data_IF_314367126982
#
_entry.id   IF_314367126982
#
_cell.length_a   1.000
_cell.length_b   1.000
_cell.length_c   1.000
_cell.angle_alpha   90.00
_cell.angle_beta   90.00
_cell.angle_gamma   90.00
#
_symmetry.space_group_name_H-M   'P 1'
#
loop_
_entity.id
_entity.type
_entity.pdbx_description
1 polymer ?
#
# COMPACT_ATOMS: atom_id res chain seq x y z
N UNK A 1 36.45 28.24 -42.40
CA UNK A 1 35.25 26.79 -42.87
C UNK A 1 36.56 26.11 -42.28
N UNK A 2 36.07 24.75 -41.77
CA UNK A 2 36.88 23.62 -40.69
C UNK A 2 38.50 23.16 -41.37
N UNK A 3 39.41 23.07 -40.43
CA UNK A 3 39.79 21.77 -40.91
C UNK A 3 41.38 21.50 -39.96
N UNK A 4 41.29 21.00 -38.38
CA UNK A 4 42.36 20.08 -38.13
C UNK A 4 41.80 19.12 -37.27
N UNK A 5 42.57 17.84 -38.07
CA UNK A 5 42.45 16.34 -37.59
C UNK A 5 43.28 16.30 -35.94
N UNK A 6 43.13 15.17 -35.24
CA UNK A 6 43.98 14.69 -34.53
C UNK A 6 43.66 13.96 -33.28
N UNK A 7 44.11 12.81 -33.01
CA UNK A 7 43.89 12.61 -31.60
C UNK A 7 43.32 11.57 -31.01
N UNK A 8 43.68 10.09 -31.55
CA UNK A 8 43.41 8.85 -30.92
C UNK A 8 44.68 7.87 -30.54
N UNK A 9 44.45 7.43 -29.13
CA UNK A 9 45.03 6.96 -28.29
C UNK A 9 45.16 7.20 -26.69
N UNK A 10 44.29 5.87 -26.12
CA UNK A 10 45.34 5.02 -25.74
C UNK A 10 44.47 3.83 -24.62
N UNK A 11 44.62 2.74 -25.03
CA UNK A 11 44.03 1.66 -24.43
C UNK A 11 44.90 0.93 -23.28
N UNK A 12 43.89 0.87 -22.04
CA UNK A 12 44.43 0.09 -20.95
C UNK A 12 43.50 -0.89 -20.46
N UNK A 13 43.85 -2.35 -20.35
CA UNK A 13 43.34 -3.28 -19.94
C UNK A 13 44.38 -3.39 -18.46
N UNK A 14 42.74 -4.06 -17.70
CA UNK A 14 43.17 -4.31 -16.57
C UNK A 14 42.45 -4.62 -15.92
N UNK A 15 42.35 -6.11 -15.81
CA UNK A 15 41.31 -7.37 -15.36
C UNK A 15 41.85 -7.18 -14.15
N UNK A 16 41.24 -7.39 -12.65
CA UNK A 16 41.40 -8.25 -11.98
C UNK A 16 39.83 -8.93 -11.89
N UNK A 17 39.93 -9.75 -10.86
CA UNK A 17 38.39 -10.91 -10.59
C UNK A 17 38.56 -10.42 -8.92
N UNK A 18 37.45 -10.11 -8.15
CA UNK A 18 36.89 -10.76 -7.04
C UNK A 18 35.43 -11.04 -7.38
N UNK A 19 34.72 -12.28 -6.98
CA UNK A 19 33.69 -12.59 -6.82
C UNK A 19 33.67 -12.94 -5.17
N UNK A 20 32.64 -11.82 -4.58
CA UNK A 20 32.26 -12.09 -3.65
C UNK A 20 30.63 -12.34 -3.90
N UNK A 21 29.99 -13.44 -3.59
CA UNK A 21 28.78 -14.08 -3.50
C UNK A 21 28.28 -13.13 -2.33
N UNK A 22 27.36 -11.85 -2.33
CA UNK A 22 26.50 -11.75 -1.81
C UNK A 22 24.88 -11.72 -1.69
N UNK A 23 23.95 -12.98 -0.64
CA UNK A 23 23.33 -13.19 -0.73
C UNK A 23 22.29 -11.85 -0.64
N UNK A 24 21.66 -11.40 -1.89
CA UNK A 24 20.50 -10.49 -1.73
C UNK A 24 19.48 -11.24 -1.01
N UNK A 25 19.31 -10.42 0.66
CA UNK A 25 18.31 -10.27 1.17
C UNK A 25 17.29 -9.67 0.49
N UNK A 26 16.10 -10.65 -0.11
CA UNK A 26 15.03 -9.98 -0.99
C UNK A 26 14.73 -9.16 -0.54
N UNK A 27 14.68 -8.22 -0.55
CA UNK A 27 13.58 -6.81 0.48
C UNK A 27 12.31 -7.42 -0.60
N UNK A 28 11.25 -7.33 0.12
CA UNK A 28 9.98 -7.44 -0.50
C UNK A 28 9.55 -6.36 -1.80
N UNK A 29 9.89 -6.23 -2.97
CA UNK A 29 9.14 -5.14 -3.54
C UNK A 29 7.44 -4.47 -3.14
N UNK A 30 7.46 -3.31 -2.34
CA UNK A 30 6.62 -2.92 -2.35
C UNK A 30 5.56 -2.49 -3.40
N UNK A 31 6.67 -2.21 -4.49
CA UNK A 31 5.41 -1.96 -5.75
C UNK A 31 5.24 -2.84 -6.47
N UNK A 32 5.46 -4.51 -5.92
CA UNK A 32 5.04 -5.72 -6.54
C UNK A 32 4.23 -6.83 -5.46
N UNK A 33 3.73 -5.96 -4.07
CA UNK A 33 2.66 -6.44 -3.61
C UNK A 33 0.98 -6.98 -4.34
N UNK A 34 1.00 -7.95 -4.35
CA UNK A 34 0.04 -8.94 -5.56
C UNK A 34 -1.16 -8.48 -4.85
N UNK A 35 -2.37 -8.59 -5.70
CA UNK A 35 -3.35 -7.65 -5.23
C UNK A 35 -4.03 -8.91 -4.57
N UNK A 36 -3.72 -9.16 -3.02
CA UNK A 36 -4.08 -10.28 -2.56
C UNK A 36 -5.31 -10.94 -3.24
N UNK A 37 -5.77 -12.03 -3.85
CA UNK A 37 -6.86 -12.67 -3.90
C UNK A 37 -7.98 -12.44 -2.65
N UNK A 38 -8.49 -12.36 -2.16
CA UNK A 38 -10.03 -12.74 -1.69
C UNK A 38 -10.15 -14.03 -1.02
N UNK A 39 -9.79 -14.47 -0.13
CA UNK A 39 -10.32 -15.94 0.18
C UNK A 39 -11.37 -16.40 -0.15
N UNK A 40 -11.70 -17.13 -1.01
CA UNK A 40 -12.56 -18.03 -1.38
C UNK A 40 -12.20 -19.12 -1.15
N UNK A 41 -13.05 -19.42 0.27
CA UNK A 41 -12.73 -20.79 0.79
C UNK A 41 -13.97 -21.75 1.54
N UNK A 42 -14.88 -22.15 0.57
CA UNK A 42 -15.52 -23.21 1.18
C UNK A 42 -16.03 -22.88 2.51
N UNK A 43 -17.60 -22.43 3.01
CA UNK A 43 -18.44 -23.33 3.99
C UNK A 43 -18.89 -24.58 3.73
N UNK A 44 -17.84 -25.49 3.80
CA UNK A 44 -18.83 -26.89 3.83
C UNK A 44 -19.73 -27.18 4.67
N UNK A 45 -20.82 -27.55 4.72
CA UNK A 45 -22.36 -27.89 5.43
C UNK A 45 -22.04 -29.35 6.02
N UNK A 46 -21.64 -29.65 7.07
CA UNK A 46 -21.99 -30.64 8.31
C UNK A 46 -23.65 -30.45 9.42
N UNK A 47 -24.22 -31.17 8.97
CA UNK A 47 -25.48 -31.09 9.71
C UNK A 47 -25.67 -32.77 9.81
N UNK A 48 -25.80 -33.10 11.46
CA UNK A 48 -26.09 -34.61 12.14
C UNK A 48 -25.15 -35.31 12.18
N UNK A 49 -25.53 -36.66 13.64
CA UNK A 49 -26.65 -36.52 14.35
C UNK A 49 -25.75 -37.05 15.45
N UNK A 50 -26.76 -37.26 16.71
CA UNK A 50 -26.95 -37.67 18.05
C UNK A 50 -25.37 -38.66 18.80
N UNK A 51 -25.58 -38.12 20.04
CA UNK A 51 -25.96 -38.60 21.49
C UNK A 51 -24.83 -39.19 22.18
N UNK A 52 -23.82 -38.94 23.46
CA UNK A 52 -24.60 -39.49 25.04
C UNK A 52 -23.81 -39.04 25.68
N UNK A 53 -24.31 -38.27 26.67
CA UNK A 53 -23.93 -37.84 28.61
C UNK A 53 -22.75 -37.84 28.66
N UNK A 54 -22.34 -36.85 29.43
CA UNK A 54 -22.27 -36.64 31.06
C UNK A 54 -21.91 -35.55 31.20
N UNK A 55 -22.78 -34.34 32.18
CA UNK A 55 -22.37 -33.24 32.55
C UNK A 55 -20.65 -32.64 33.24
N UNK A 56 -20.59 -31.41 32.44
CA UNK A 56 -20.05 -30.55 33.64
C UNK A 56 -20.22 -29.33 33.43
N UNK A 57 -20.43 -28.48 34.18
CA UNK A 57 -20.82 -26.70 34.16
C UNK A 57 -19.48 -26.71 34.25
N UNK A 58 -18.81 -25.75 33.12
CA UNK A 58 -17.90 -25.13 33.68
C UNK A 58 -18.06 -23.78 32.95
N UNK A 59 -18.54 -22.73 33.63
CA UNK A 59 -18.05 -21.30 33.49
C UNK A 59 -17.21 -20.95 32.64
N UNK A 60 -17.95 -19.74 31.80
CA UNK A 60 -17.44 -18.89 30.90
C UNK A 60 -16.69 -17.94 31.25
N UNK A 61 -15.78 -18.37 31.62
CA UNK A 61 -14.39 -17.83 31.40
C UNK A 61 -14.21 -16.94 30.12
N UNK A 62 -14.72 -16.02 30.37
CA UNK A 62 -14.35 -14.32 29.55
C UNK A 62 -13.08 -14.58 29.52
N UNK A 63 -12.07 -15.11 28.61
CA UNK A 63 -10.88 -14.78 28.36
C UNK A 63 -10.95 -13.19 28.04
N UNK A 64 -11.47 -12.75 28.66
CA UNK A 64 -10.49 -11.25 28.45
C UNK A 64 -8.96 -11.09 28.78
N UNK A 65 -8.53 -11.73 27.06
CA UNK A 65 -7.47 -11.40 26.48
C UNK A 65 -7.22 -9.87 26.37
N UNK A 66 -6.86 -9.24 27.08
CA UNK A 66 -6.74 -7.67 26.94
C UNK A 66 -5.63 -7.57 25.73
N UNK A 67 -6.87 -7.23 24.69
CA UNK A 67 -6.11 -7.14 23.55
C UNK A 67 -5.21 -6.11 23.11
N UNK A 68 -4.05 -6.79 23.80
CA UNK A 68 -3.30 -5.58 23.12
C UNK A 68 -3.24 -5.54 21.49
N UNK A 69 -3.29 -3.99 21.56
CA UNK A 69 -3.46 -2.96 20.25
C UNK A 69 -2.48 -4.16 19.21
N UNK A 70 -3.25 -4.80 18.00
CA UNK A 70 -2.50 -5.27 16.74
C UNK A 70 -1.41 -4.41 16.74
N UNK A 71 -0.22 -4.43 16.79
CA UNK A 71 0.30 -3.72 16.55
C UNK A 71 1.05 -3.78 14.38
N UNK A 72 -0.26 -4.87 14.11
CA UNK A 72 0.00 -4.84 12.86
C UNK A 72 -0.22 -3.85 11.86
N UNK A 73 0.63 -3.41 10.83
CA UNK A 73 -0.26 -2.28 9.80
C UNK A 73 -1.09 -3.20 9.34
N UNK A 74 -1.84 -2.08 9.08
CA UNK A 74 -3.28 -2.65 8.07
C UNK A 74 -3.21 -1.89 6.75
N UNK A 75 -3.24 -2.86 4.92
CA UNK A 75 -3.01 -1.87 4.19
C UNK A 75 -5.07 -2.02 4.08
N UNK A 76 -5.62 -1.12 3.29
CA UNK A 76 -6.82 -0.78 3.23
C UNK A 76 -6.99 0.10 1.85
N UNK A 77 -7.26 -0.51 0.99
CA UNK A 77 -7.34 0.03 -0.36
C UNK A 77 -8.94 0.47 -0.43
N UNK A 78 -8.92 1.49 -1.31
CA UNK A 78 -10.09 2.67 -0.72
C UNK A 78 -9.66 3.90 -1.36
N UNK A 79 -11.04 4.28 -1.65
CA UNK A 79 -10.74 5.89 -2.46
C UNK A 79 -10.38 6.88 -1.85
N UNK A 80 -10.17 7.97 -2.09
CA UNK A 80 -9.68 9.29 -1.92
C UNK A 80 -10.85 9.94 -0.69
N UNK A 81 -12.17 9.69 -0.55
CA UNK A 81 -13.17 10.12 0.75
C UNK A 81 -12.69 9.06 1.69
N UNK A 82 -12.75 7.62 0.77
CA UNK A 82 -12.57 6.53 2.67
C UNK A 82 -11.02 6.59 2.96
N UNK A 83 -10.13 6.96 2.28
CA UNK A 83 -8.74 7.39 2.93
C UNK A 83 -9.20 8.45 3.90
N UNK A 84 -9.34 9.49 3.83
CA UNK A 84 -9.89 10.57 4.69
C UNK A 84 -10.65 9.59 5.99
N UNK A 85 -12.17 9.44 5.62
CA UNK A 85 -13.04 8.45 6.39
C UNK A 85 -12.17 8.01 7.73
N UNK A 86 -11.50 7.18 6.91
CA UNK A 86 -11.18 5.54 7.68
C UNK A 86 -9.39 6.26 8.69
N UNK A 87 -8.84 7.23 8.08
CA UNK A 87 -7.99 7.75 8.98
C UNK A 87 -8.06 7.89 10.35
N UNK A 88 -9.00 8.45 10.70
CA UNK A 88 -9.68 8.63 12.14
C UNK A 88 -9.41 7.75 12.92
N UNK A 89 -9.47 6.08 12.58
CA UNK A 89 -8.48 5.31 13.67
C UNK A 89 -7.37 4.60 13.66
N UNK A 90 -6.27 5.69 12.83
CA UNK A 90 -4.92 5.50 12.62
C UNK A 90 -4.49 5.88 14.30
N UNK A 91 -5.22 6.38 15.15
CA UNK A 91 -4.49 5.97 16.50
C UNK A 91 -4.76 4.46 17.53
N UNK A 92 -5.66 3.55 16.89
CA UNK A 92 -6.11 2.80 17.55
C UNK A 92 -5.56 1.60 16.55
N UNK A 93 -5.28 1.68 15.56
CA UNK A 93 -4.27 0.65 14.42
C UNK A 93 -3.67 1.31 13.43
N UNK A 94 -2.53 1.11 13.21
CA UNK A 94 -1.62 1.17 11.98
C UNK A 94 -2.30 1.39 10.83
N UNK A 95 -2.47 2.72 9.54
CA UNK A 95 -3.04 2.31 8.85
C UNK A 95 -2.53 2.61 7.78
N UNK A 96 -2.19 1.90 6.09
CA UNK A 96 -1.72 2.32 5.37
C UNK A 96 -2.59 2.43 4.08
N UNK A 97 -2.94 3.22 3.41
CA UNK A 97 -3.79 3.04 2.11
C UNK A 97 -3.11 2.84 1.04
N UNK A 98 -4.07 2.23 -0.08
CA UNK A 98 -3.61 1.94 -1.43
C UNK A 98 -4.47 3.00 -2.10
N UNK A 99 -4.68 3.55 -2.77
CA UNK A 99 -5.34 4.53 -3.82
C UNK A 99 -5.01 4.89 -5.41
N UNK A 100 -5.99 4.63 -6.05
CA UNK A 100 -5.92 4.44 -7.34
C UNK A 100 -6.77 5.20 -7.89
N UNK A 101 -5.80 6.65 -8.42
CA UNK A 101 -6.11 7.98 -8.80
C UNK A 101 -5.46 8.39 -9.76
N UNK A 102 -6.22 9.28 -10.31
CA UNK A 102 -5.49 10.03 -11.69
C UNK A 102 -4.73 11.31 -11.14
N UNK A 103 -3.32 11.59 -11.61
CA UNK A 103 -2.36 12.37 -11.76
C UNK A 103 -3.02 13.49 -12.21
N UNK A 104 -3.37 14.74 -11.21
CA UNK A 104 -4.23 15.85 -11.81
C UNK A 104 -3.18 17.54 -12.04
N UNK A 105 -2.21 17.37 -11.47
CA UNK A 105 -0.64 18.52 -11.18
C UNK A 105 0.29 18.35 -12.69
N UNK A 106 1.24 18.70 -12.84
CA UNK A 106 2.47 18.19 -12.97
C UNK A 106 2.92 17.91 -11.26
N UNK A 107 4.24 16.97 -11.51
CA UNK A 107 5.17 16.72 -10.29
C UNK A 107 6.19 17.94 -10.40
N UNK A 108 6.20 18.78 -9.00
CA UNK A 108 6.83 19.97 -8.46
C UNK A 108 8.18 19.28 -7.11
N UNK A 109 9.38 19.80 -7.80
CA UNK A 109 10.44 19.47 -6.90
C UNK A 109 9.79 20.14 -5.49
N UNK A 110 9.89 19.61 -4.34
CA UNK A 110 10.10 20.22 -2.90
C UNK A 110 11.41 20.38 -2.19
N UNK A 111 11.28 20.53 -1.08
CA UNK A 111 12.12 20.59 -0.07
C UNK A 111 12.44 19.19 0.06
N UNK A 112 14.14 18.82 0.64
CA UNK A 112 14.57 17.60 1.04
C UNK A 112 13.88 16.27 -0.35
N UNK A 113 14.38 16.70 -1.28
CA UNK A 113 13.91 15.63 -2.67
C UNK A 113 12.34 15.30 -2.37
N UNK A 114 11.81 15.65 -2.06
CA UNK A 114 10.30 15.99 -1.50
C UNK A 114 9.86 15.87 -3.58
N UNK A 115 8.96 15.17 -3.78
CA UNK A 115 7.84 15.40 -4.86
C UNK A 115 6.86 15.51 -4.80
N UNK A 116 6.00 16.49 -5.28
CA UNK A 116 4.65 17.02 -4.61
C UNK A 116 3.90 17.00 -6.20
N UNK A 117 2.60 16.41 -5.98
CA UNK A 117 2.13 16.31 -6.93
C UNK A 117 0.14 16.42 -6.55
N UNK A 118 -1.01 16.42 -7.27
CA UNK A 118 -2.57 16.41 -6.67
C UNK A 118 -2.59 15.34 -8.01
N UNK A 119 -3.45 14.53 -6.74
CA UNK A 119 -3.65 13.50 -7.54
C UNK A 119 -5.56 13.37 -6.84
N UNK A 120 -6.37 13.08 -7.81
CA UNK A 120 -7.96 13.33 -7.58
C UNK A 120 -8.50 11.57 -8.58
N UNK A 121 -9.45 11.14 -7.98
CA UNK A 121 -10.45 10.42 -8.28
C UNK A 121 -12.07 10.94 -8.70
N UNK A 122 -12.63 10.29 -8.68
CA UNK A 122 -14.27 11.27 -9.47
C UNK A 122 -15.20 12.04 -8.61
N UNK A 123 -14.66 11.89 -7.05
CA UNK A 123 -15.51 12.42 -6.17
C UNK A 123 -14.46 13.48 -5.61
N UNK A 124 -13.29 13.28 -5.27
CA UNK A 124 -12.43 14.00 -4.55
C UNK A 124 -11.32 14.41 -4.90
N UNK A 125 -10.12 15.04 -4.44
CA UNK A 125 -8.62 15.04 -4.65
C UNK A 125 -7.81 15.50 -3.43
N UNK A 126 -6.93 15.42 -3.58
CA UNK A 126 -5.70 15.38 -1.85
C UNK A 126 -3.98 15.44 -2.72
N UNK A 127 -3.53 16.50 -2.47
CA UNK A 127 -2.09 16.73 -2.61
C UNK A 127 -1.09 15.51 -2.19
N UNK A 128 -0.36 15.33 -2.55
CA UNK A 128 0.23 13.85 -2.28
C UNK A 128 1.69 14.27 -2.39
N UNK A 129 2.40 13.86 -1.47
CA UNK A 129 3.88 13.82 -1.31
C UNK A 129 4.75 12.54 -1.56
N UNK A 130 6.04 12.51 -2.00
CA UNK A 130 7.20 11.12 -2.66
C UNK A 130 8.65 11.62 -2.33
N UNK A 131 9.35 11.38 -0.77
CA UNK A 131 10.19 11.63 -0.90
C UNK A 131 11.46 10.39 -1.58
N UNK A 132 12.10 11.27 -2.11
CA UNK A 132 13.11 10.41 -2.91
C UNK A 132 14.45 10.27 -1.98
N UNK A 133 13.97 9.30 -0.97
CA UNK A 133 15.12 8.81 0.08
C UNK A 133 16.10 7.62 -0.62
N UNK A 134 15.65 6.35 -1.29
CA UNK A 134 16.02 5.07 -1.36
C UNK A 134 15.30 4.76 -2.52
N UNK A 135 14.59 5.53 -3.43
CA UNK A 135 14.25 5.13 -4.79
C UNK A 135 14.02 6.44 -5.49
N UNK A 136 13.96 6.81 -7.00
CA UNK A 136 13.70 8.33 -7.19
C UNK A 136 11.88 7.56 -7.56
N UNK A 137 11.43 8.63 -8.14
CA UNK A 137 9.98 8.80 -8.50
C UNK A 137 9.96 8.32 -9.63
N UNK A 138 8.86 6.91 -10.17
CA UNK A 138 9.00 6.64 -11.27
C UNK A 138 8.29 8.01 -12.25
N UNK A 139 8.68 8.11 -13.46
CA UNK A 139 7.80 9.04 -14.46
C UNK A 139 6.17 9.05 -14.30
N UNK A 140 5.83 10.13 -13.45
CA UNK A 140 4.31 10.22 -13.64
C UNK A 140 4.19 11.27 -14.92
N UNK A 141 2.79 10.40 -15.56
CA UNK A 141 2.17 11.11 -16.92
C UNK A 141 1.23 11.84 -15.74
N UNK A 142 0.24 12.89 -16.53
CA UNK A 142 -0.91 13.41 -15.84
C UNK A 142 -1.70 13.13 -16.48
N UNK A 143 -3.20 12.46 -15.59
CA UNK A 143 -4.55 12.42 -16.53
C UNK A 143 -3.99 10.94 -17.00
N UNK A 144 -3.05 10.07 -16.51
CA UNK A 144 -3.12 8.99 -16.39
C UNK A 144 -3.61 8.42 -14.93
N UNK A 145 -3.99 7.26 -14.68
CA UNK A 145 -4.47 6.53 -13.20
C UNK A 145 -3.12 5.77 -12.35
N UNK A 146 -2.47 6.03 -11.45
CA UNK A 146 -1.75 5.43 -10.55
C UNK A 146 -1.53 5.07 -9.35
N UNK A 147 -1.28 4.33 -9.32
CA UNK A 147 -1.86 3.11 -7.94
C UNK A 147 -0.73 3.67 -6.92
N UNK A 148 -1.07 4.17 -5.92
CA UNK A 148 -0.43 4.96 -4.78
C UNK A 148 -0.72 4.45 -3.31
N UNK A 149 0.73 3.80 -2.73
CA UNK A 149 0.74 3.47 -1.67
C UNK A 149 1.13 4.21 -0.38
N UNK A 150 0.21 4.68 0.83
CA UNK A 150 1.06 5.52 1.79
C UNK A 150 0.00 5.53 3.07
N UNK A 151 0.40 6.80 3.19
CA UNK A 151 0.01 7.60 4.74
C UNK A 151 -0.80 8.66 4.64
N UNK A 152 -1.97 8.54 5.22
CA UNK A 152 -2.71 10.45 5.21
C UNK A 152 -2.54 11.24 6.42
N UNK A 153 -1.73 12.25 6.57
CA UNK A 153 -2.01 13.29 7.53
C UNK A 153 -2.89 14.26 7.56
N UNK A 154 -4.26 13.94 8.33
CA UNK A 154 -5.02 14.37 8.00
C UNK A 154 -5.33 15.63 8.73
N UNK A 155 -4.29 15.87 9.28
CA UNK A 155 -4.26 17.57 9.75
C UNK A 155 -3.36 18.51 9.05
N UNK A 156 -2.67 17.83 8.42
CA UNK A 156 -2.01 18.66 6.82
C UNK A 156 -3.00 18.71 5.57
N UNK A 157 -3.74 17.47 5.69
CA UNK A 157 -4.54 16.88 4.38
C UNK A 157 -3.46 16.59 3.32
N UNK A 158 -2.60 15.64 3.89
CA UNK A 158 -1.57 15.53 2.54
C UNK A 158 -1.11 13.99 2.47
N UNK A 159 -1.04 13.19 1.83
CA UNK A 159 -1.06 11.59 1.16
C UNK A 159 0.63 11.81 0.93
N UNK A 160 1.12 11.12 1.99
CA UNK A 160 2.55 10.97 2.24
C UNK A 160 2.83 9.59 1.29
N UNK A 161 3.15 9.35 0.25
CA UNK A 161 3.13 7.90 -0.87
C UNK A 161 4.72 7.43 -0.65
N UNK A 162 4.37 6.33 0.08
CA UNK A 162 5.40 5.28 -0.27
C UNK A 162 5.86 4.79 -1.33
N UNK A 163 5.21 4.61 -2.53
CA UNK A 163 5.14 3.62 -3.34
C UNK A 163 4.43 3.94 -4.67
N UNK A 164 4.44 4.78 -5.76
CA UNK A 164 3.60 5.36 -6.63
C UNK A 164 4.03 4.78 -8.02
N UNK A 165 2.82 4.04 -8.79
CA UNK A 165 3.14 3.28 -10.15
C UNK A 165 2.24 3.72 -11.18
N UNK A 166 2.28 3.16 -12.52
CA UNK A 166 1.09 3.05 -13.41
C UNK A 166 0.19 1.96 -13.05
N UNK A 167 -0.81 2.17 -12.95
CA UNK A 167 -1.93 1.20 -12.38
C UNK A 167 -2.36 0.30 -13.41
N UNK A 168 -1.70 -0.74 -13.65
CA UNK A 168 -2.92 -1.53 -15.05
C UNK A 168 -3.90 -1.67 -15.14
N UNK A 169 -4.57 -2.01 -16.42
CA UNK A 169 -5.73 -2.00 -16.88
C UNK A 169 -6.94 -2.92 -16.13
N UNK A 170 -6.28 -3.76 -15.14
CA UNK A 170 -6.58 -4.71 -14.85
C UNK A 170 -6.89 -4.30 -13.42
N UNK A 171 -6.36 -4.00 -12.56
CA UNK A 171 -6.46 -3.31 -11.57
C UNK A 171 -6.78 -1.89 -11.14
N UNK A 172 -7.48 -1.27 -12.33
CA UNK A 172 -8.44 -0.19 -12.91
C UNK A 172 -9.60 -0.96 -12.78
N UNK A 173 -9.95 -1.99 -13.63
CA UNK A 173 -11.27 -2.38 -13.90
C UNK A 173 -11.78 -3.19 -12.17
N UNK A 174 -10.96 -3.73 -11.42
CA UNK A 174 -11.18 -4.79 -10.43
C UNK A 174 -11.04 -3.54 -8.83
N UNK A 175 -10.33 -2.38 -9.20
CA UNK A 175 -10.63 -1.64 -8.27
C UNK A 175 -11.75 -1.51 -7.33
N UNK A 176 -13.40 -1.40 -8.05
CA UNK A 176 -14.26 -0.78 -7.55
C UNK A 176 -14.84 -2.17 -6.35
N UNK A 177 -14.51 -3.38 -6.90
CA UNK A 177 -14.50 -4.43 -6.12
C UNK A 177 -13.87 -4.77 -4.88
N UNK A 178 -12.46 -4.48 -5.02
CA UNK A 178 -11.77 -4.75 -3.92
C UNK A 178 -11.61 -3.03 -2.92
N UNK A 179 -12.63 -2.30 -2.98
CA UNK A 179 -12.77 -1.10 -2.69
C UNK A 179 -14.31 -1.74 -1.17
N UNK A 180 -14.70 -2.22 -2.46
CA UNK A 180 -15.91 -2.83 -1.29
C UNK A 180 -16.09 -3.59 -0.59
N UNK A 181 -15.07 -4.63 -0.66
CA UNK A 181 -14.75 -5.97 0.32
C UNK A 181 -13.96 -5.06 1.04
N UNK A 182 -13.27 -4.28 1.18
CA UNK A 182 -12.09 -3.67 2.00
C UNK A 182 -12.89 -2.75 2.67
N UNK A 183 -13.46 -1.93 2.51
CA UNK A 183 -14.87 -0.90 3.31
C UNK A 183 -15.22 -1.83 4.05
N UNK A 184 -15.90 -3.04 3.62
CA UNK A 184 -16.87 -4.07 4.43
C UNK A 184 -16.16 -4.39 5.56
N UNK A 185 -14.65 -4.98 5.24
CA UNK A 185 -13.77 -5.22 6.79
C UNK A 185 -13.41 -4.09 7.41
N UNK A 186 -12.98 -3.08 7.16
CA UNK A 186 -12.48 -2.17 7.88
C UNK A 186 -13.69 -1.74 8.84
N UNK A 187 -15.05 -1.95 8.30
CA UNK A 187 -16.64 -1.55 9.12
C UNK A 187 -16.44 -2.45 10.21
N UNK A 188 -16.58 -4.03 9.48
CA UNK A 188 -16.23 -4.83 10.78
C UNK A 188 -15.53 -5.02 11.97
N UNK A 189 -14.23 -4.45 11.67
CA UNK A 189 -13.05 -4.37 12.37
C UNK A 189 -13.17 -2.95 13.45
N UNK A 190 -13.88 -1.78 12.91
CA UNK A 190 -13.76 -1.04 13.72
C UNK A 190 -15.06 -0.93 14.45
N UNK A 191 -16.25 -1.66 14.14
CA UNK A 191 -17.45 -2.23 15.20
C UNK A 191 -16.51 -3.25 16.40
N UNK A 192 -15.81 -4.16 15.98
CA UNK A 192 -14.93 -4.49 17.21
C UNK A 192 -14.22 -3.85 18.25
N UNK A 193 -13.55 -3.13 17.55
CA UNK A 193 -12.62 -1.75 18.06
C UNK A 193 -13.68 -1.22 18.91
N UNK A 194 -14.69 -1.11 18.91
CA UNK A 194 -15.55 0.50 19.61
C UNK A 194 -16.31 -0.61 21.35
N UNK A 195 -16.80 -1.76 20.56
CA UNK A 195 -17.00 -3.08 21.49
C UNK A 195 -15.98 -2.85 22.77
N UNK A 196 -14.89 -2.39 23.23
CA UNK A 196 -14.29 -2.71 23.65
C UNK A 196 -14.13 -1.56 24.79
#
# INVERSE_FOLDING_TARGET
MALISGGKAIKTAGTSFSNTHLHSNKVRDIDNFPVLPALQGKVKKLVGITKAADGYQKTKLLQMKVMQPDNSLRIVTTTIEGMKHWTQYNHKCALLFEVFATLDSAVRAGEQSAKNFLLRDRKDSVPAVFYETDRDLPRLIRGQVHRCMGTYDQRRNLFKCVSVRSASTVEQKTFAEFVSVADAEMTQFVQTLNEV
#
